data_IF_521490000260
#
_entry.id   IF_521490000260
#
_cell.length_a   1.000
_cell.length_b   1.000
_cell.length_c   1.000
_cell.angle_alpha   90.00
_cell.angle_beta   90.00
_cell.angle_gamma   90.00
#
_symmetry.space_group_name_H-M   'P 1'
#
loop_
_entity.id
_entity.type
_entity.pdbx_description
1 polymer ?
#
# COMPACT_ATOMS: atom_id res chain seq x y z
N UNK A 1 0.44 11.16 13.94
CA UNK A 1 0.90 12.74 13.70
C UNK A 1 1.38 13.07 12.26
N UNK A 2 1.09 12.00 11.20
CA UNK A 2 1.50 12.31 9.82
C UNK A 2 0.94 13.49 9.73
N UNK A 3 -0.53 13.77 9.81
CA UNK A 3 -1.42 15.36 9.12
C UNK A 3 -0.67 16.70 9.33
N UNK A 4 0.35 16.95 10.05
CA UNK A 4 0.75 17.80 10.60
C UNK A 4 2.40 18.06 9.85
N UNK A 5 2.45 17.30 8.66
CA UNK A 5 3.58 17.61 7.79
C UNK A 5 3.14 17.59 7.30
N UNK A 6 4.64 18.12 6.07
CA UNK A 6 4.17 17.95 4.54
C UNK A 6 4.67 16.95 3.98
N UNK A 7 3.73 16.14 2.88
CA UNK A 7 3.79 14.84 2.40
C UNK A 7 3.90 14.22 0.97
N UNK A 8 4.54 13.71 0.22
CA UNK A 8 4.50 13.33 -1.00
C UNK A 8 3.14 12.37 -0.61
N UNK A 9 2.15 12.26 -1.56
CA UNK A 9 1.00 11.84 -2.18
C UNK A 9 0.86 10.97 -3.52
N UNK A 10 0.58 9.44 -3.12
CA UNK A 10 0.23 8.98 -4.30
C UNK A 10 -1.26 8.84 -4.71
N UNK A 11 -1.91 9.08 -5.79
CA UNK A 11 -2.86 8.84 -6.14
C UNK A 11 -3.20 7.34 -5.97
N UNK A 12 -4.40 6.99 -5.81
CA UNK A 12 -5.41 5.43 -5.51
C UNK A 12 -7.01 6.11 -6.09
N UNK A 13 -6.96 4.67 -6.91
CA UNK A 13 -8.54 4.48 -7.77
C UNK A 13 -9.42 4.73 -6.01
N UNK A 14 -10.75 5.38 -6.88
CA UNK A 14 -11.68 5.31 -5.80
C UNK A 14 -12.29 3.87 -5.12
N UNK A 15 -11.92 3.02 -5.73
CA UNK A 15 -12.43 1.15 -5.99
C UNK A 15 -11.50 0.88 -4.65
N UNK A 16 -10.08 1.14 -4.68
CA UNK A 16 -9.23 0.76 -3.67
C UNK A 16 -8.97 1.48 -2.59
N UNK A 17 -9.74 2.84 -2.50
CA UNK A 17 -9.71 3.37 -1.59
C UNK A 17 -10.91 3.14 -0.83
N UNK A 18 -11.80 2.62 -1.44
CA UNK A 18 -13.00 2.01 -0.50
C UNK A 18 -13.00 0.20 0.00
N UNK A 19 -11.96 -0.52 -0.87
CA UNK A 19 -11.70 -1.80 -0.36
C UNK A 19 -10.47 -1.41 1.13
N UNK A 20 -9.80 -0.55 0.67
CA UNK A 20 -8.61 -0.45 1.73
C UNK A 20 -9.93 -0.21 3.06
N UNK A 21 -10.41 0.98 3.08
CA UNK A 21 -10.99 0.96 4.19
C UNK A 21 -12.49 0.12 4.97
N UNK A 22 -12.98 -0.58 4.18
CA UNK A 22 -13.99 -1.23 3.99
C UNK A 22 -13.00 -3.05 4.79
N UNK A 23 -11.77 -3.47 3.90
CA UNK A 23 -10.84 -4.32 4.88
C UNK A 23 -10.30 -3.89 6.00
N UNK A 24 -10.17 -2.38 6.78
CA UNK A 24 -9.39 -1.76 7.60
C UNK A 24 -11.00 -2.13 8.85
N UNK A 25 -12.01 -1.47 8.38
CA UNK A 25 -12.92 -2.20 9.35
C UNK A 25 -12.87 -3.10 9.44
N UNK A 26 -12.95 -4.68 8.90
CA UNK A 26 -13.17 -5.90 8.80
C UNK A 26 -12.22 -6.53 10.16
N UNK A 27 -11.33 -6.24 9.41
CA UNK A 27 -9.71 -6.57 10.46
C UNK A 27 -9.91 -5.91 11.68
N UNK A 28 -10.43 -4.84 12.24
CA UNK A 28 -10.54 -3.93 13.16
C UNK A 28 -11.82 -4.70 13.77
N UNK A 29 -13.17 -4.88 13.56
CA UNK A 29 -14.18 -5.36 14.03
C UNK A 29 -13.84 -7.48 14.38
N UNK A 30 -12.68 -7.93 13.77
CA UNK A 30 -12.10 -9.25 14.60
C UNK A 30 -11.63 -9.17 15.11
N UNK A 31 -10.58 -8.18 15.40
CA UNK A 31 -9.43 -7.70 16.86
C UNK A 31 -8.42 -9.01 16.68
N UNK A 32 -8.20 -9.56 15.83
CA UNK A 32 -7.56 -10.93 15.70
C UNK A 32 -6.40 -11.14 14.69
N UNK A 33 -4.96 -11.15 15.01
CA UNK A 33 -4.26 -10.97 14.40
C UNK A 33 -4.05 -12.79 13.85
N UNK A 34 -4.79 -13.24 13.48
CA UNK A 34 -4.98 -15.04 12.98
C UNK A 34 -4.34 -15.06 11.62
N UNK A 35 -4.48 -16.37 10.99
CA UNK A 35 -3.75 -16.18 9.36
C UNK A 35 -4.50 -15.91 8.30
N UNK A 36 -5.56 -15.48 8.72
CA UNK A 36 -6.69 -14.90 7.79
C UNK A 36 -6.21 -13.53 7.41
N UNK A 37 -6.59 -12.63 8.85
CA UNK A 37 -6.33 -11.24 9.37
C UNK A 37 -4.58 -11.46 8.39
N UNK A 38 -4.14 -11.49 9.13
CA UNK A 38 -2.14 -11.57 8.13
C UNK A 38 -2.68 -11.82 6.68
N UNK A 39 -3.01 -12.52 6.44
CA UNK A 39 -2.87 -13.07 4.55
C UNK A 39 -3.84 -11.68 4.12
N UNK A 40 -4.92 -11.36 4.52
CA UNK A 40 -6.02 -9.97 4.06
C UNK A 40 -4.91 -8.47 4.20
N UNK A 41 -4.62 -8.74 5.05
CA UNK A 41 -3.32 -7.33 5.39
C UNK A 41 -2.04 -7.33 4.82
N UNK A 42 -1.70 -8.09 4.44
CA UNK A 42 -0.57 -8.69 2.96
C UNK A 42 -0.81 -8.02 1.54
N UNK A 43 -1.83 -8.74 1.42
CA UNK A 43 -2.95 -8.42 0.57
C UNK A 43 -3.12 -6.93 0.10
N UNK A 44 -3.74 -5.99 0.99
CA UNK A 44 -3.80 -4.83 1.01
C UNK A 44 -2.37 -4.00 1.17
N UNK A 45 -1.73 -4.25 2.45
CA UNK A 45 -0.26 -3.28 1.58
C UNK A 45 0.27 -3.78 0.37
N UNK A 46 0.75 -4.82 0.11
CA UNK A 46 0.75 -4.95 -1.02
C UNK A 46 0.04 -4.30 -2.14
N UNK A 47 -0.85 -4.20 -2.56
CA UNK A 47 -1.77 -3.70 -3.65
C UNK A 47 -1.28 -2.22 -3.50
N UNK A 48 -1.76 -1.67 -1.93
CA UNK A 48 -1.55 -0.22 -1.89
C UNK A 48 0.56 0.24 -1.93
N UNK A 49 1.02 -0.07 -1.72
CA UNK A 49 3.14 -0.32 -2.53
C UNK A 49 2.61 -0.28 -3.68
N UNK A 50 2.32 -1.33 -4.66
CA UNK A 50 2.10 -1.73 -5.94
C UNK A 50 1.83 -0.11 -6.61
N UNK A 51 0.69 0.45 -5.89
CA UNK A 51 0.07 1.99 -6.41
C UNK A 51 0.92 2.98 -6.79
N UNK A 52 1.51 2.95 -5.10
CA UNK A 52 2.40 4.06 -4.92
C UNK A 52 3.97 4.05 -5.88
N UNK A 53 4.38 2.76 -6.16
CA UNK A 53 5.46 2.62 -6.90
C UNK A 53 5.18 3.11 -8.60
N UNK A 54 4.24 2.27 -8.88
CA UNK A 54 3.55 2.88 -10.32
C UNK A 54 3.63 4.48 -10.30
N UNK A 55 3.04 5.23 -9.46
CA UNK A 55 3.20 6.71 -9.52
C UNK A 55 4.02 7.15 -9.17
N UNK A 56 5.18 6.91 -8.39
CA UNK A 56 6.35 7.42 -8.47
C UNK A 56 7.48 7.13 -9.38
N UNK A 57 7.31 5.65 -9.89
CA UNK A 57 8.42 5.64 -10.91
C UNK A 57 7.78 5.33 -12.55
N UNK A 58 6.85 4.57 -12.61
CA UNK A 58 6.37 5.05 -14.01
C UNK A 58 5.70 5.72 -14.30
N UNK A 59 4.69 6.60 -14.18
CA UNK A 59 4.11 7.16 -14.36
C UNK A 59 4.90 8.22 -15.01
N UNK A 60 6.22 8.96 -13.91
CA UNK A 60 6.90 10.25 -14.60
C UNK A 60 7.31 9.39 -16.11
N UNK A 61 7.50 8.07 -16.26
CA UNK A 61 7.83 7.51 -17.54
C UNK A 61 6.84 7.81 -18.53
N UNK A 62 6.00 7.01 -18.61
CA UNK A 62 4.63 7.32 -19.40
C UNK A 62 4.23 9.17 -19.67
N UNK A 63 4.81 9.97 -18.72
CA UNK A 63 4.70 11.41 -18.81
C UNK A 63 5.57 11.77 -19.73
N UNK A 64 7.13 11.15 -19.88
CA UNK A 64 8.17 11.54 -21.08
C UNK A 64 8.14 10.82 -22.26
N UNK A 65 7.20 9.76 -22.25
CA UNK A 65 7.47 9.32 -23.40
C UNK A 65 8.24 7.87 -23.95
N UNK A 66 8.53 7.61 -22.41
CA UNK A 66 9.40 6.85 -22.46
C UNK A 66 9.19 5.28 -23.38
N UNK A 67 10.15 5.19 -24.21
CA UNK A 67 10.72 3.94 -25.21
C UNK A 67 9.74 2.61 -24.52
N UNK A 68 9.59 1.57 -25.14
CA UNK A 68 8.78 0.51 -24.59
C UNK A 68 10.23 -0.42 -23.89
N UNK A 69 11.39 -0.14 -24.41
CA UNK A 69 12.29 -0.87 -23.97
C UNK A 69 13.20 -0.13 -22.90
N UNK A 70 12.52 1.36 -22.06
CA UNK A 70 13.39 1.67 -21.15
C UNK A 70 11.66 1.84 -19.68
N UNK A 71 10.33 1.13 -20.64
CA UNK A 71 9.57 1.20 -19.88
C UNK A 71 9.58 -0.45 -19.02
N UNK A 72 9.92 -1.38 -19.74
CA UNK A 72 10.14 -2.97 -19.67
C UNK A 72 11.65 -2.90 -18.66
N UNK A 73 12.68 -2.34 -18.76
CA UNK A 73 13.39 -2.07 -17.74
C UNK A 73 13.14 -1.71 -16.44
N UNK A 74 12.97 -0.34 -16.44
CA UNK A 74 11.82 -0.10 -15.07
C UNK A 74 11.25 -1.08 -14.51
N UNK A 75 9.85 -1.55 -15.00
CA UNK A 75 9.33 -2.27 -14.26
C UNK A 75 9.88 -3.53 -14.07
N UNK A 76 10.93 -3.86 -14.86
CA UNK A 76 11.85 -5.56 -13.71
C UNK A 76 12.44 -5.21 -12.72
N UNK A 77 12.84 -3.48 -12.51
CA UNK A 77 13.53 -3.23 -11.44
C UNK A 77 12.70 -2.78 -10.50
N UNK A 78 11.44 -2.26 -10.94
CA UNK A 78 10.53 -2.26 -9.96
C UNK A 78 10.15 -3.73 -8.98
N UNK A 79 9.66 -4.54 -10.37
CA UNK A 79 9.44 -6.04 -9.69
C UNK A 79 10.15 -6.60 -8.97
N UNK A 80 11.50 -6.37 -8.90
CA UNK A 80 12.91 -6.98 -8.32
C UNK A 80 12.81 -6.89 -6.73
N UNK A 81 12.60 -5.05 -6.85
CA UNK A 81 12.62 -4.58 -5.73
C UNK A 81 11.22 -4.67 -4.65
N UNK A 82 9.87 -4.92 -5.57
CA UNK A 82 8.75 -4.96 -5.01
C UNK A 82 8.76 -7.11 -4.11
N UNK A 83 9.40 -7.78 -5.39
CA UNK A 83 9.95 -9.51 -4.39
C UNK A 83 10.34 -9.23 -3.25
N UNK A 84 11.13 -8.28 -2.82
CA UNK A 84 12.13 -8.10 -1.68
C UNK A 84 11.26 -7.50 -0.29
N UNK A 85 10.74 -6.77 -1.20
CA UNK A 85 9.73 -5.97 -0.16
C UNK A 85 8.45 -7.03 0.74
N UNK A 86 7.57 -7.84 -0.63
CA UNK A 86 6.87 -8.89 0.00
C UNK A 86 7.58 -9.64 1.09
N UNK A 87 8.35 -10.13 0.35
CA UNK A 87 8.91 -11.00 1.72
C UNK A 87 9.54 -10.43 3.01
N UNK A 88 9.69 -9.17 2.85
CA UNK A 88 10.11 -8.61 4.90
C UNK A 88 8.46 -8.26 4.86
N UNK A 89 7.48 -7.64 4.20
CA UNK A 89 6.03 -7.81 4.63
C UNK A 89 5.58 -8.73 5.31
N UNK A 90 5.51 -9.99 4.55
CA UNK A 90 5.26 -10.95 4.57
C UNK A 90 5.67 -11.79 6.27
N UNK A 91 6.86 -11.49 6.26
CA UNK A 91 7.60 -11.90 7.26
C UNK A 91 7.31 -11.55 9.15
N UNK A 92 7.09 -9.88 8.56
CA UNK A 92 6.94 -9.24 9.84
C UNK A 92 5.47 -9.23 10.01
N UNK A 93 4.60 -9.55 9.10
CA UNK A 93 3.30 -9.01 9.60
C UNK A 93 2.51 -11.04 9.97
N UNK A 94 3.46 -12.13 10.12
CA UNK A 94 3.87 -13.04 9.92
C UNK A 94 3.76 -13.21 12.18
N UNK A 95 4.23 -12.30 12.81
CA UNK A 95 4.84 -11.69 13.85
C UNK A 95 3.87 -10.90 14.62
N UNK A 96 2.66 -10.57 13.84
CA UNK A 96 2.15 -9.16 14.75
C UNK A 96 1.27 -10.15 15.18
N UNK A 97 0.83 -9.59 16.57
CA UNK A 97 -0.15 -9.78 17.80
C UNK A 97 -1.29 -8.96 17.31
N UNK A 98 -2.25 -9.13 18.62
CA UNK A 98 -3.87 -8.23 17.94
C UNK A 98 -3.64 -6.35 18.50
N UNK A 99 -2.57 -6.12 19.06
CA UNK A 99 -1.90 -5.32 19.48
C UNK A 99 -1.58 -3.92 18.56
N UNK A 100 -0.39 -5.00 17.64
CA UNK A 100 0.10 -4.75 16.71
C UNK A 100 -0.53 -4.58 15.51
N UNK A 101 -1.54 -5.25 15.30
CA UNK A 101 -2.65 -4.95 14.25
C UNK A 101 -3.67 -3.96 14.73
N UNK A 102 -3.71 -3.79 15.57
CA UNK A 102 -4.37 -2.41 15.57
C UNK A 102 -3.59 -1.11 15.21
N UNK A 103 -2.29 -0.99 15.86
CA UNK A 103 -1.87 0.09 15.37
C UNK A 103 -1.45 -0.06 13.32
N UNK A 104 -1.49 -0.82 12.99
CA UNK A 104 -0.70 -0.88 11.62
C UNK A 104 -2.16 -0.73 10.94
N UNK A 105 -3.32 -0.85 11.13
CA UNK A 105 -4.60 -0.66 11.07
C UNK A 105 -5.11 0.89 10.92
N UNK A 106 -5.01 1.62 12.07
CA UNK A 106 -4.54 2.84 12.34
C UNK A 106 -3.81 4.08 11.51
N UNK A 107 -2.86 3.50 11.48
CA UNK A 107 -1.87 3.79 10.20
C UNK A 107 -2.36 3.74 9.24
N UNK A 108 -2.68 2.65 8.31
CA UNK A 108 -3.80 2.27 6.95
C UNK A 108 -4.52 3.48 7.00
N UNK A 109 -5.87 3.69 7.73
CA UNK A 109 -6.58 4.63 8.04
C UNK A 109 -6.02 6.37 8.04
N UNK A 110 -4.77 6.35 8.71
CA UNK A 110 -4.31 8.15 9.26
C UNK A 110 -3.39 8.61 7.55
N UNK A 111 -2.70 6.95 6.43
CA UNK A 111 -2.48 7.78 5.42
C UNK A 111 -3.25 7.77 4.31
N UNK A 112 -4.37 7.51 4.61
CA UNK A 112 -6.27 7.34 3.23
C UNK A 112 -6.62 8.22 3.71
N UNK A 113 -6.54 9.43 2.04
CA UNK A 113 -7.09 10.74 2.11
C UNK A 113 -8.03 10.57 1.01
N UNK A 114 -9.02 11.19 1.24
CA UNK A 114 -10.47 12.01 0.55
C UNK A 114 -9.38 13.52 -0.35
N UNK A 115 -9.39 13.39 -1.50
CA UNK A 115 -9.07 15.01 -2.92
C UNK A 115 -9.84 16.08 -1.92
N UNK A 116 -9.15 17.06 -1.63
CA UNK A 116 -9.48 18.09 -0.79
C UNK A 116 -11.00 18.69 -2.45
N UNK A 117 -11.87 19.28 -1.51
CA UNK A 117 -12.96 19.63 -2.79
C UNK A 117 -12.31 21.10 -3.36
N UNK A 118 -12.60 20.75 -5.05
CA UNK A 118 -12.32 21.59 -5.59
C UNK A 118 -13.26 22.82 -6.06
#
# INVERSE_FOLDING_TARGET
MLKQQSHIVAPIPDELRTRALYTVGELRERGKADREAIDTLYGLIVELTEQGLDFFFLEPLRRLRASSMVMGMARMGIGSMLKGSKMVVHKVLKKLDDRSLAAILDFIEEIIHEPEPG
#
